data_IF_616933809812
#
_entry.id   IF_616933809812
#
_cell.length_a   1.000
_cell.length_b   1.000
_cell.length_c   1.000
_cell.angle_alpha   90.00
_cell.angle_beta   90.00
_cell.angle_gamma   90.00
#
_symmetry.space_group_name_H-M   'P 1'
#
loop_
_entity.id
_entity.type
_entity.pdbx_description
1 polymer ?
#
# COMPACT_ATOMS: atom_id res chain seq x y z
N UNK A 1 -14.09 10.21 12.45
CA UNK A 1 -14.22 10.53 10.61
C UNK A 1 -14.57 9.91 9.68
N UNK A 2 -15.26 9.54 8.73
CA UNK A 2 -15.40 8.66 7.96
C UNK A 2 -14.17 8.71 7.22
N UNK A 3 -13.26 7.48 6.83
CA UNK A 3 -12.56 7.74 5.66
C UNK A 3 -12.43 6.63 5.46
N UNK A 4 -12.30 6.98 3.54
CA UNK A 4 -11.86 5.81 2.67
C UNK A 4 -10.64 5.44 2.05
N UNK A 5 -10.31 4.36 2.39
CA UNK A 5 -8.57 3.55 2.27
C UNK A 5 -8.92 2.72 1.17
N UNK A 6 -8.18 3.03 0.15
CA UNK A 6 -8.02 2.46 -1.26
C UNK A 6 -6.26 1.93 -1.32
N UNK A 7 -6.65 0.25 -1.48
CA UNK A 7 -5.10 0.36 -1.97
C UNK A 7 -5.48 -1.67 -2.60
N UNK A 8 -3.91 -1.94 -2.79
CA UNK A 8 -3.84 -3.28 -2.54
C UNK A 8 -4.51 -4.30 -1.90
N UNK A 9 -5.04 -5.15 -1.45
CA UNK A 9 -4.89 -6.11 -1.33
C UNK A 9 -4.37 -7.41 -0.70
N UNK A 10 -2.73 -6.91 -1.46
CA UNK A 10 -1.97 -8.02 -1.44
C UNK A 10 -1.08 -8.23 0.00
N UNK A 11 -0.55 -9.25 -0.28
CA UNK A 11 0.42 -8.95 0.71
C UNK A 11 1.88 -8.29 0.72
N UNK A 12 1.66 -7.53 -0.53
CA UNK A 12 2.81 -6.67 -0.81
C UNK A 12 3.10 -5.29 0.40
N UNK A 13 3.90 -4.78 0.48
CA UNK A 13 4.54 -3.92 1.84
C UNK A 13 3.32 -2.90 1.74
N UNK A 14 2.66 -2.29 0.55
CA UNK A 14 1.86 -1.25 0.63
C UNK A 14 0.42 -1.43 0.77
N UNK A 15 -0.02 -2.54 0.66
CA UNK A 15 -1.55 -3.18 1.00
C UNK A 15 -1.66 -3.93 2.26
N UNK A 16 -0.55 -4.33 2.70
CA UNK A 16 0.12 -4.41 4.45
C UNK A 16 0.04 -3.18 5.35
N UNK A 17 0.60 -2.09 4.88
CA UNK A 17 1.01 -0.72 4.96
C UNK A 17 -0.45 -0.19 5.58
N UNK A 18 -0.90 0.13 4.21
CA UNK A 18 -2.22 0.47 4.37
C UNK A 18 -3.39 -0.21 5.09
N UNK A 19 -3.29 -1.30 5.49
CA UNK A 19 -4.23 -2.19 6.02
C UNK A 19 -3.62 -1.60 7.38
N UNK A 20 -2.54 -1.95 8.01
CA UNK A 20 -2.04 -1.36 9.98
C UNK A 20 -2.67 0.02 9.85
N UNK A 21 -2.45 1.28 8.52
CA UNK A 21 -2.78 2.24 9.38
C UNK A 21 -4.03 2.53 9.22
N UNK A 22 -5.17 1.76 8.71
CA UNK A 22 -6.89 1.90 8.59
C UNK A 22 -6.61 0.92 10.21
N UNK A 23 -6.30 0.31 10.71
CA UNK A 23 -6.57 -0.54 12.10
C UNK A 23 -6.02 0.28 12.90
N UNK A 24 -5.05 1.01 13.11
CA UNK A 24 -4.38 2.38 14.00
C UNK A 24 -5.24 3.59 13.73
N UNK A 25 -5.94 3.97 12.68
CA UNK A 25 -7.23 4.77 12.80
C UNK A 25 -7.97 4.56 13.72
N UNK A 26 -8.75 3.22 13.05
CA UNK A 26 -10.27 2.35 14.19
C UNK A 26 -9.76 2.72 15.21
N UNK A 27 -8.71 1.99 15.50
CA UNK A 27 -8.63 2.14 17.51
C UNK A 27 -8.43 3.61 17.94
N UNK A 28 -8.46 4.26 17.41
CA UNK A 28 -7.98 5.87 17.13
C UNK A 28 -9.71 6.46 17.55
N UNK A 29 -10.20 5.81 17.41
CA UNK A 29 -11.95 6.41 16.82
C UNK A 29 -12.82 6.41 15.58
N UNK A 30 -12.09 6.36 14.25
CA UNK A 30 -12.45 6.26 12.71
C UNK A 30 -13.13 5.75 12.62
N UNK A 31 -14.04 5.53 11.68
CA UNK A 31 -14.93 4.81 10.82
C UNK A 31 -13.78 4.40 9.59
N UNK A 32 -13.53 3.09 9.45
CA UNK A 32 -12.50 2.65 8.12
C UNK A 32 -13.00 2.18 7.05
N UNK A 33 -13.00 2.69 5.82
CA UNK A 33 -13.86 1.55 5.33
C UNK A 33 -12.82 1.54 3.71
N UNK A 34 -12.61 0.27 3.71
CA UNK A 34 -11.31 -0.08 2.34
C UNK A 34 -12.45 -0.69 1.29
N UNK A 35 -11.99 -0.19 0.30
CA UNK A 35 -12.58 -0.56 -0.85
C UNK A 35 -11.34 -1.04 -1.90
N UNK A 36 -11.75 -2.04 -2.39
CA UNK A 36 -10.58 -2.72 -3.05
C UNK A 36 -11.41 -3.99 -3.50
N UNK A 37 -11.20 -4.86 -4.67
CA UNK A 37 -11.07 -5.80 -5.25
C UNK A 37 -11.43 -6.69 -4.76
N UNK A 38 -10.77 -7.36 -3.20
CA UNK A 38 -10.79 -8.00 -2.84
C UNK A 38 -10.36 -7.55 -0.48
N UNK A 39 -11.14 -8.43 -0.01
CA UNK A 39 -10.56 -8.21 1.17
C UNK A 39 -9.21 -7.78 1.93
N UNK A 40 -8.80 -6.84 2.39
CA UNK A 40 -7.14 -6.96 2.37
C UNK A 40 -6.84 -7.95 3.31
N UNK A 41 -5.37 -8.24 2.77
CA UNK A 41 -4.50 -9.48 3.79
C UNK A 41 -4.22 -7.76 5.38
N UNK A 42 -4.52 -9.34 6.28
CA UNK A 42 -4.30 -8.36 7.70
C UNK A 42 -5.18 -7.95 8.06
N UNK A 43 -6.52 -7.79 7.59
CA UNK A 43 -7.67 -7.08 7.91
C UNK A 43 -8.09 -7.93 8.84
N UNK A 44 -8.04 -9.24 8.92
CA UNK A 44 -8.76 -10.26 10.49
C UNK A 44 -9.74 -10.44 9.85
N UNK A 45 -10.40 -10.89 11.35
CA UNK A 45 -11.49 -10.53 11.59
C UNK A 45 -12.20 -9.67 11.76
N UNK A 46 -14.01 -9.73 12.44
CA UNK A 46 -14.64 -8.27 12.72
C UNK A 46 -14.29 -7.62 12.92
N UNK A 47 -13.85 -6.40 13.06
CA UNK A 47 -14.10 -4.95 13.76
C UNK A 47 -15.19 -3.73 13.47
N UNK A 48 -16.23 -3.25 15.15
CA UNK A 48 -16.92 -2.24 14.89
C UNK A 48 -17.03 -1.51 13.95
N UNK A 49 -15.92 -0.76 13.63
CA UNK A 49 -15.60 0.41 12.85
C UNK A 49 -14.82 0.34 11.67
N UNK A 50 -14.52 -1.14 11.30
CA UNK A 50 -13.97 -1.31 10.20
C UNK A 50 -14.86 -2.15 9.22
N UNK A 51 -14.97 -1.38 8.02
CA UNK A 51 -15.97 -1.75 6.64
C UNK A 51 -14.90 -1.96 5.26
N UNK A 52 -15.60 -3.19 4.31
CA UNK A 52 -15.10 -3.64 3.45
C UNK A 52 -15.98 -3.64 2.21
N UNK A 53 -15.76 -2.76 0.92
CA UNK A 53 -16.52 -2.65 -0.21
C UNK A 53 -15.50 -3.18 -0.81
N UNK A 54 -16.15 -3.95 -1.41
CA UNK A 54 -15.80 -4.74 -2.56
C UNK A 54 -15.95 -4.40 -3.81
N UNK A 55 -15.00 -4.02 -4.91
CA UNK A 55 -15.06 -3.70 -6.61
C UNK A 55 -15.03 -4.39 -6.95
N UNK A 56 -16.03 -4.94 -7.75
CA UNK A 56 -16.50 -6.07 -8.41
C UNK A 56 -16.44 -5.72 -10.00
N UNK A 57 -15.28 -5.81 -10.66
CA UNK A 57 -15.61 -5.70 -12.19
C UNK A 57 -16.01 -6.67 -12.76
N UNK A 58 -17.20 -6.67 -13.89
CA UNK A 58 -18.01 -7.83 -14.34
C UNK A 58 -17.54 -7.92 -15.46
N UNK A 59 -17.17 -9.00 -16.16
CA UNK A 59 -16.71 -9.77 -17.34
C UNK A 59 -17.75 -9.26 -18.50
N UNK A 60 -17.11 -8.81 -19.64
CA UNK A 60 -18.24 -8.48 -20.98
C UNK A 60 -17.03 -8.84 -22.34
N UNK A 61 -17.82 -9.26 -23.19
CA UNK A 61 -16.91 -10.08 -24.39
C UNK A 61 -16.19 -9.35 -25.10
N UNK A 62 -16.43 -7.80 -24.95
CA UNK A 62 -15.98 -7.13 -25.56
C UNK A 62 -14.56 -6.03 -25.16
N UNK A 63 -14.51 -6.34 -23.97
CA UNK A 63 -13.48 -6.21 -22.96
C UNK A 63 -12.24 -7.12 -23.06
N UNK A 64 -11.19 -6.92 -23.57
CA UNK A 64 -10.00 -7.38 -23.72
C UNK A 64 -9.08 -7.53 -22.78
N UNK A 65 -9.68 -6.55 -22.00
CA UNK A 65 -8.94 -6.08 -20.33
C UNK A 65 -9.67 -5.42 -19.32
N UNK A 66 -10.43 -6.08 -18.41
CA UNK A 66 -11.38 -5.57 -17.32
C UNK A 66 -11.19 -4.14 -17.00
N UNK A 67 -12.04 -3.38 -17.37
CA UNK A 67 -11.69 -1.62 -16.94
C UNK A 67 -11.96 -1.91 -15.26
N UNK A 68 -10.72 -2.04 -14.47
CA UNK A 68 -10.78 -1.94 -13.46
C UNK A 68 -10.69 -0.50 -12.64
N UNK A 69 -9.96 0.16 -13.24
CA UNK A 69 -10.35 1.67 -12.71
C UNK A 69 -11.63 2.50 -12.69
N UNK A 70 -11.98 2.13 -13.88
CA UNK A 70 -13.73 2.92 -13.88
C UNK A 70 -14.87 2.01 -12.71
N UNK A 71 -14.44 0.68 -12.64
CA UNK A 71 -15.35 0.43 -11.52
C UNK A 71 -14.77 0.45 -9.95
N UNK A 72 -13.50 0.67 -10.14
CA UNK A 72 -13.34 1.30 -8.82
C UNK A 72 -13.52 2.74 -8.69
N UNK A 73 -13.86 3.96 -9.64
CA UNK A 73 -13.98 4.67 -9.47
C UNK A 73 -15.69 4.83 -9.21
N UNK A 74 -16.10 4.24 -9.78
CA UNK A 74 -17.79 4.19 -9.31
C UNK A 74 -17.84 3.49 -8.40
N UNK A 75 -17.34 2.95 -7.55
CA UNK A 75 -17.14 2.08 -6.33
C UNK A 75 -17.30 3.34 -5.54
N UNK A 76 -16.20 4.05 -5.71
CA UNK A 76 -15.60 5.30 -4.80
C UNK A 76 -16.50 6.22 -4.46
N UNK A 77 -17.19 6.65 -5.36
CA UNK A 77 -19.01 7.80 -5.66
C UNK A 77 -19.61 7.35 -4.62
N UNK A 78 -20.27 5.73 -4.96
CA UNK A 78 -20.89 5.07 -4.11
C UNK A 78 -20.97 4.75 -2.50
N UNK A 79 -19.45 4.31 -2.60
CA UNK A 79 -19.08 4.77 -0.82
C UNK A 79 -19.08 5.90 -0.70
N UNK A 80 -18.64 6.97 -0.81
CA UNK A 80 -18.31 8.07 -0.65
C UNK A 80 -20.00 8.75 -0.39
N UNK A 81 -20.92 8.41 -1.15
CA UNK A 81 -22.11 9.12 -0.92
C UNK A 81 -22.79 8.30 0.35
N UNK A 82 -23.10 7.15 0.26
CA UNK A 82 -23.35 6.47 1.41
C UNK A 82 -22.97 6.14 2.39
N UNK A 83 -21.47 5.76 2.93
CA UNK A 83 -21.42 5.81 4.19
C UNK A 83 -21.06 7.20 4.71
N UNK A 84 -21.22 8.55 3.72
CA UNK A 84 -20.60 9.82 4.28
C UNK A 84 -19.03 10.29 4.46
N UNK A 85 -18.25 10.01 3.57
CA UNK A 85 -16.64 9.66 3.50
C UNK A 85 -16.31 11.30 4.15
N UNK A 86 -15.28 11.33 4.70
CA UNK A 86 -14.95 12.96 5.04
C UNK A 86 -13.66 13.29 4.31
N UNK A 87 -13.17 11.80 3.67
CA UNK A 87 -12.07 12.36 3.18
C UNK A 87 -11.59 10.35 2.12
N UNK A 88 -10.79 10.97 1.23
CA UNK A 88 -10.47 9.66 0.56
C UNK A 88 -8.88 9.24 0.48
N UNK A 89 -8.29 7.93 1.27
CA UNK A 89 -6.65 7.90 1.36
C UNK A 89 -6.73 6.96 0.57
N UNK A 90 -5.76 7.31 -0.71
CA UNK A 90 -5.50 6.27 -1.82
C UNK A 90 -3.78 6.01 -1.75
N UNK A 91 -3.48 4.97 -1.46
CA UNK A 91 -2.45 4.08 -2.20
C UNK A 91 -1.79 3.48 -3.22
N UNK A 92 -1.11 4.56 -3.63
CA UNK A 92 -0.44 4.55 -4.99
C UNK A 92 -1.26 5.54 -6.12
N UNK A 93 -0.39 6.19 -6.87
CA UNK A 93 -0.75 7.49 -8.03
C UNK A 93 -1.75 6.52 -9.15
N UNK A 94 -1.27 5.15 -9.39
CA UNK A 94 -2.42 4.36 -10.16
C UNK A 94 -2.39 3.17 -10.02
N UNK A 95 -3.66 2.77 -10.48
CA UNK A 95 -4.96 3.24 -10.57
C UNK A 95 -5.64 3.80 -10.03
N UNK A 96 -5.06 4.29 -8.27
CA UNK A 96 -5.66 4.19 -7.68
C UNK A 96 -6.32 6.15 -7.30
N UNK A 97 -4.86 6.81 -7.41
CA UNK A 97 -5.71 8.19 -7.56
C UNK A 97 -5.97 9.03 -8.87
N UNK A 98 -5.61 8.36 -9.77
CA UNK A 98 -6.44 8.48 -11.23
C UNK A 98 -8.29 8.26 -11.18
N UNK A 99 -8.17 6.72 -10.27
CA UNK A 99 -9.59 6.48 -10.14
C UNK A 99 -10.36 7.12 -9.13
N UNK A 100 -9.54 7.95 -8.27
CA UNK A 100 -10.13 9.08 -6.98
C UNK A 100 -10.71 10.49 -7.21
N UNK A 101 -9.36 10.83 -8.74
CA UNK A 101 -9.68 11.70 -8.99
C UNK A 101 -11.02 11.67 -10.13
N UNK A 102 -11.53 10.90 -11.04
CA UNK A 102 -12.38 10.65 -11.89
C UNK A 102 -13.93 10.34 -10.44
N UNK A 103 -13.62 9.73 -9.58
CA UNK A 103 -14.87 9.66 -8.52
C UNK A 103 -14.94 11.21 -8.04
N UNK A 104 -14.09 11.87 -7.73
CA UNK A 104 -14.23 13.17 -7.07
C UNK A 104 -14.79 14.15 -8.37
N UNK A 105 -14.16 14.11 -9.63
CA UNK A 105 -15.05 14.82 -10.54
C UNK A 105 -16.54 14.68 -10.82
N UNK A 106 -16.94 13.08 -10.55
CA UNK A 106 -18.34 12.81 -10.89
C UNK A 106 -19.08 13.51 -9.45
N UNK A 107 -18.26 13.38 -8.35
CA UNK A 107 -19.02 14.01 -7.42
C UNK A 107 -19.40 15.85 -7.18
N UNK A 108 -18.36 15.68 -7.51
CA UNK A 108 -18.48 17.89 -7.99
C UNK A 108 -19.75 17.81 -8.88
N UNK A 109 -20.64 17.11 -9.48
CA UNK A 109 -21.79 17.56 -10.08
C UNK A 109 -22.45 17.04 -9.50
N UNK A 110 -22.90 16.70 -8.33
CA UNK A 110 -23.52 16.82 -6.82
C UNK A 110 -23.86 17.57 -5.87
N UNK A 111 -22.42 18.19 -6.05
CA UNK A 111 -21.84 19.32 -5.53
C UNK A 111 -21.93 18.43 -3.63
N UNK A 112 -20.61 17.77 -4.14
CA UNK A 112 -19.62 17.06 -2.91
C UNK A 112 -18.47 16.96 -3.69
N UNK A 113 -18.02 17.65 -2.83
CA UNK A 113 -15.62 17.48 -2.90
C UNK A 113 -15.51 17.14 -1.83
N UNK A 114 -14.55 16.06 -1.87
CA UNK A 114 -13.74 15.02 -1.03
C UNK A 114 -12.61 15.31 -0.96
N UNK A 115 -11.61 15.80 0.03
CA UNK A 115 -9.95 15.88 -0.25
C UNK A 115 -9.66 13.92 -0.42
N UNK A 116 -8.73 13.98 -1.60
CA UNK A 116 -7.88 12.74 -1.59
C UNK A 116 -6.66 13.00 -1.85
N UNK A 117 -6.09 12.10 -0.06
CA UNK A 117 -4.69 11.65 -0.03
C UNK A 117 -3.76 10.73 -1.35
N UNK A 118 -2.44 11.45 -1.28
CA UNK A 118 -2.33 10.10 -2.41
C UNK A 118 -0.82 10.27 -1.16
N UNK A 119 -0.73 8.45 -0.97
CA UNK A 119 0.60 8.06 -0.60
C UNK A 119 1.18 7.24 -1.43
N UNK A 120 2.63 7.45 -1.89
CA UNK A 120 3.55 6.98 -2.65
C UNK A 120 4.44 6.13 -2.35
N UNK A 121 4.57 4.42 -2.91
CA UNK A 121 4.87 3.18 -2.40
C UNK A 121 6.20 2.96 -2.76
N UNK A 122 6.87 3.86 -4.27
CA UNK A 122 7.96 3.33 -5.06
C UNK A 122 7.41 2.77 -6.04
N UNK A 123 7.02 1.41 -6.56
CA UNK A 123 6.47 0.87 -7.83
C UNK A 123 5.80 2.09 -8.89
N UNK A 124 5.20 2.51 -8.26
CA UNK A 124 4.43 3.18 -9.12
C UNK A 124 5.22 4.50 -9.75
N UNK A 125 5.94 4.75 -8.94
CA UNK A 125 7.19 6.04 -9.11
C UNK A 125 8.27 5.57 -10.06
N UNK A 126 9.00 5.08 -9.20
CA UNK A 126 10.30 3.98 -10.03
C UNK A 126 10.44 3.46 -11.15
N UNK A 127 9.21 2.42 -11.29
CA UNK A 127 9.22 1.65 -12.36
C UNK A 127 7.64 1.46 -13.18
N UNK A 128 6.62 1.85 -12.91
CA UNK A 128 5.34 2.09 -13.54
C UNK A 128 5.46 3.32 -14.33
N UNK A 129 5.30 4.01 -13.50
CA UNK A 129 5.40 5.78 -13.88
C UNK A 129 6.27 6.55 -14.21
N UNK A 130 7.46 6.07 -14.76
CA UNK A 130 8.57 6.30 -15.75
C UNK A 130 8.00 5.87 -17.06
N UNK A 131 7.20 5.13 -17.27
CA UNK A 131 6.84 4.54 -18.74
C UNK A 131 6.15 5.52 -19.13
N UNK A 132 6.46 6.08 -20.60
CA UNK A 132 5.60 7.48 -21.35
C UNK A 132 4.44 7.12 -21.26
N UNK A 133 3.53 5.71 -21.25
CA UNK A 133 2.49 5.67 -20.93
C UNK A 133 1.71 5.09 -20.07
N UNK A 134 2.26 5.92 -18.92
CA UNK A 134 1.83 6.16 -17.93
C UNK A 134 1.97 7.50 -16.94
N UNK A 135 3.02 8.24 -17.45
CA UNK A 135 3.65 9.31 -16.93
C UNK A 135 2.78 10.70 -16.77
N UNK A 136 2.00 10.46 -17.67
CA UNK A 136 1.36 11.70 -17.95
C UNK A 136 -0.10 11.82 -16.86
N UNK A 137 -0.51 10.57 -16.60
CA UNK A 137 -1.31 10.20 -15.83
C UNK A 137 -0.98 10.09 -14.62
N UNK A 138 0.34 9.62 -14.47
CA UNK A 138 0.69 9.50 -12.62
C UNK A 138 1.26 11.06 -12.30
N UNK A 139 1.63 11.82 -13.51
CA UNK A 139 1.81 13.67 -12.79
C UNK A 139 0.65 14.05 -12.22
N UNK A 140 -0.28 14.03 -13.63
CA UNK A 140 -1.80 14.74 -13.61
C UNK A 140 -2.52 14.43 -12.47
N UNK A 141 -2.47 12.79 -12.04
CA UNK A 141 -2.97 12.43 -10.53
C UNK A 141 -2.49 12.67 -9.24
N UNK A 142 -1.54 12.78 -9.19
CA UNK A 142 -0.92 13.25 -7.91
C UNK A 142 -0.82 15.33 -7.76
N UNK A 143 -0.64 15.71 -8.87
CA UNK A 143 -1.22 16.77 -8.49
C UNK A 143 -2.59 17.44 -8.51
N UNK A 144 -3.23 16.77 -8.56
CA UNK A 144 -4.36 16.42 -8.26
C UNK A 144 -5.22 16.42 -6.95
N UNK A 145 -4.39 15.47 -6.61
CA UNK A 145 -4.36 15.32 -4.80
C UNK A 145 -4.33 16.51 -3.86
N UNK A 146 -5.18 16.67 -2.91
CA UNK A 146 -5.47 17.50 -2.13
C UNK A 146 -3.87 17.33 -0.97
N UNK A 147 -3.40 16.53 -0.86
CA UNK A 147 -1.90 15.91 -0.32
C UNK A 147 -1.37 14.38 -1.15
N UNK A 148 0.18 15.04 -0.84
CA UNK A 148 0.96 13.64 -1.41
C UNK A 148 1.43 13.20 -0.05
N UNK A 149 2.20 11.67 -0.04
CA UNK A 149 3.31 11.66 0.56
C UNK A 149 3.72 10.90 0.29
N UNK A 150 5.24 10.48 0.51
CA UNK A 150 5.92 9.20 0.27
C UNK A 150 6.67 8.20 1.37
N UNK A 151 7.20 7.99 1.55
CA UNK A 151 7.05 6.67 3.05
C UNK A 151 9.00 6.60 2.77
N UNK A 152 9.35 7.46 1.61
CA UNK A 152 11.29 8.00 2.15
C UNK A 152 10.89 9.02 1.77
N UNK A 153 12.59 10.00 2.34
CA UNK A 153 13.12 10.74 1.32
C UNK A 153 13.31 11.15 0.04
N UNK A 154 14.09 9.56 0.17
CA UNK A 154 14.41 9.03 -0.93
C UNK A 154 13.45 8.89 -2.48
N UNK A 155 12.55 8.36 -2.12
CA UNK A 155 11.06 8.14 -3.01
C UNK A 155 10.53 9.80 -3.44
N UNK A 156 10.42 10.85 -2.07
CA UNK A 156 10.24 12.14 -2.35
C UNK A 156 10.84 12.75 -3.51
N UNK A 157 12.66 12.38 -3.50
CA UNK A 157 13.87 13.16 -4.28
C UNK A 157 13.21 12.68 -5.63
N UNK A 158 13.20 11.29 -5.77
CA UNK A 158 12.98 10.57 -6.93
C UNK A 158 11.44 11.19 -7.54
N UNK A 159 10.88 11.47 -6.88
CA UNK A 159 9.62 11.83 -7.29
C UNK A 159 9.54 13.20 -8.22
N UNK A 160 9.95 13.87 -7.41
CA UNK A 160 10.58 15.34 -7.61
C UNK A 160 11.89 15.45 -9.26
N UNK A 161 12.60 14.37 -9.19
CA UNK A 161 13.51 14.19 -10.38
C UNK A 161 12.74 13.50 -11.63
N UNK A 162 11.84 12.91 -11.77
CA UNK A 162 11.29 12.11 -12.85
C UNK A 162 9.97 12.44 -13.06
N UNK A 163 9.38 13.55 -12.26
CA UNK A 163 7.99 14.17 -12.66
C UNK A 163 7.57 15.64 -12.30
N UNK A 164 7.06 16.47 -13.18
CA UNK A 164 7.04 17.60 -13.02
C UNK A 164 5.60 18.16 -11.91
N UNK A 165 5.74 18.34 -10.45
CA UNK A 165 5.35 17.64 -9.20
C UNK A 165 5.24 19.69 -9.06
N UNK A 166 3.59 20.18 -9.26
CA UNK A 166 3.23 21.66 -8.75
C UNK A 166 2.77 21.31 -6.78
N UNK A 167 3.07 20.61 -6.57
CA UNK A 167 2.63 20.32 -4.81
C UNK A 167 3.70 20.02 -4.47
N UNK A 168 3.71 20.23 -2.48
CA UNK A 168 5.24 19.40 -1.53
C UNK A 168 4.49 17.86 -1.61
N UNK A 169 5.66 17.17 -1.86
CA UNK A 169 5.63 15.81 -1.12
C UNK A 169 5.84 15.60 0.48
N UNK A 170 5.06 15.23 1.47
CA UNK A 170 5.36 15.29 2.88
C UNK A 170 5.76 13.82 2.60
N UNK A 171 6.94 13.58 3.55
CA UNK A 171 7.67 12.36 4.08
C UNK A 171 6.85 12.07 5.37
N UNK A 172 6.16 10.48 5.20
CA UNK A 172 6.08 10.14 6.14
C UNK A 172 6.47 8.33 6.16
N UNK A 173 7.11 8.06 7.11
CA UNK A 173 7.60 6.87 7.19
C UNK A 173 6.56 5.38 7.75
N UNK A 174 6.97 4.52 6.83
CA UNK A 174 6.32 3.46 7.39
C UNK A 174 6.76 2.94 9.16
N UNK A 175 5.53 2.70 9.67
CA UNK A 175 5.41 2.32 11.31
C UNK A 175 5.34 0.69 11.18
N UNK A 176 5.40 0.27 12.42
CA UNK A 176 5.65 -1.09 12.81
C UNK A 176 4.69 -1.18 14.03
N UNK A 177 3.72 -1.90 14.40
CA UNK A 177 3.11 -1.72 15.74
C UNK A 177 4.17 -2.51 16.77
N UNK A 178 4.62 -1.99 17.55
CA UNK A 178 5.39 -2.79 18.36
C UNK A 178 4.98 -3.07 19.40
N UNK A 179 3.57 -3.36 19.54
CA UNK A 179 2.72 -4.16 20.63
C UNK A 179 2.72 -5.59 19.99
N UNK A 180 2.88 -5.72 18.76
CA UNK A 180 2.52 -7.12 17.89
C UNK A 180 4.17 -7.72 17.69
N UNK A 181 4.92 -6.46 17.17
CA UNK A 181 6.40 -6.91 17.14
C UNK A 181 6.91 -6.40 18.00
N UNK A 182 6.86 -7.24 18.96
CA UNK A 182 7.89 -6.98 20.09
C UNK A 182 8.90 -8.28 20.60
N UNK A 183 9.89 -8.16 21.34
CA UNK A 183 10.85 -9.16 21.22
C UNK A 183 10.16 -10.13 22.41
N UNK A 184 9.88 -11.07 22.24
CA UNK A 184 9.53 -12.41 23.09
C UNK A 184 10.45 -13.02 23.84
N UNK A 185 10.50 -13.87 24.88
CA UNK A 185 10.88 -14.83 25.26
C UNK A 185 11.70 -15.84 24.16
N UNK A 186 12.99 -16.27 24.70
CA UNK A 186 13.27 -17.39 23.48
C UNK A 186 12.47 -18.70 23.26
N UNK A 187 11.94 -19.07 22.10
CA UNK A 187 11.20 -19.93 21.91
C UNK A 187 11.86 -20.76 21.79
N UNK A 188 11.29 -22.86 22.12
CA UNK A 188 11.57 -23.80 21.82
C UNK A 188 12.28 -23.84 20.24
N UNK A 189 11.68 -22.86 19.24
CA UNK A 189 11.64 -23.11 18.46
C UNK A 189 12.82 -22.41 17.72
N UNK A 190 13.69 -21.76 18.48
CA UNK A 190 15.12 -21.49 18.50
C UNK A 190 15.95 -22.66 18.31
N UNK A 191 16.14 -23.19 19.57
CA UNK A 191 16.88 -24.48 20.34
C UNK A 191 16.40 -25.70 18.75
N UNK A 192 15.29 -26.05 18.36
CA UNK A 192 15.04 -26.58 17.30
C UNK A 192 15.66 -26.30 16.08
N UNK A 193 15.58 -25.24 15.57
CA UNK A 193 16.63 -24.73 14.36
C UNK A 193 18.21 -24.76 14.61
N UNK A 194 18.77 -24.34 16.46
CA UNK A 194 20.25 -23.80 16.22
C UNK A 194 20.36 -24.59 17.68
N UNK A 195 20.40 -25.93 18.08
CA UNK A 195 20.27 -26.81 18.89
C UNK A 195 21.80 -26.14 19.57
N UNK A 196 22.81 -25.98 18.50
CA UNK A 196 24.21 -25.72 18.98
C UNK A 196 24.80 -24.02 19.13
N UNK A 197 23.84 -23.52 19.47
CA UNK A 197 23.55 -22.22 19.87
C UNK A 197 24.52 -21.44 18.52
N UNK A 198 24.25 -22.23 17.23
CA UNK A 198 24.64 -21.58 15.83
C UNK A 198 23.66 -20.05 15.98
N UNK A 199 24.13 -18.66 15.15
CA UNK A 199 23.30 -17.70 14.98
C UNK A 199 22.45 -18.09 13.50
N UNK A 200 21.78 -17.63 13.88
CA UNK A 200 20.27 -17.30 12.76
C UNK A 200 20.32 -16.09 11.39
N UNK A 201 20.06 -16.50 10.64
CA UNK A 201 19.88 -15.14 9.49
C UNK A 201 18.78 -15.54 9.39
N UNK A 202 18.20 -14.16 8.86
CA UNK A 202 16.50 -14.75 8.77
C UNK A 202 16.72 -13.59 7.62
N UNK A 203 16.20 -14.42 5.84
CA UNK A 203 15.57 -13.51 4.97
C UNK A 203 13.91 -14.01 4.52
N UNK A 204 13.34 -12.86 4.65
CA UNK A 204 11.46 -13.07 4.28
C UNK A 204 11.35 -12.14 3.74
N UNK A 205 11.13 -12.46 1.97
CA UNK A 205 10.77 -11.84 1.30
C UNK A 205 9.69 -12.86 0.15
N UNK A 206 9.56 -11.82 -0.92
CA UNK A 206 8.82 -12.70 -2.08
C UNK A 206 9.44 -12.74 -3.28
N UNK A 207 10.55 -13.13 -3.13
CA UNK A 207 12.22 -14.28 -3.83
C UNK A 207 11.97 -12.95 -5.41
N UNK A 208 12.06 -11.37 -5.74
CA UNK A 208 11.74 -11.14 -7.03
C UNK A 208 13.34 -10.72 -7.02
N UNK A 209 13.77 -10.71 -8.22
CA UNK A 209 14.93 -10.17 -8.50
C UNK A 209 15.72 -9.36 -7.72
N UNK A 210 14.96 -8.23 -7.79
CA UNK A 210 15.37 -6.57 -6.65
C UNK A 210 15.33 -6.98 -5.20
N UNK A 211 15.55 -8.25 -4.60
CA UNK A 211 15.75 -8.55 -3.29
C UNK A 211 16.67 -9.41 -3.28
N UNK A 212 17.45 -10.11 -4.53
CA UNK A 212 18.38 -9.82 -4.39
C UNK A 212 19.01 -11.52 -3.55
N UNK A 213 18.14 -12.27 -3.48
CA UNK A 213 18.31 -13.65 -2.94
C UNK A 213 19.25 -14.47 -2.90
N UNK A 214 20.01 -14.47 -4.16
CA UNK A 214 21.18 -15.08 -4.40
C UNK A 214 22.45 -14.50 -3.76
N UNK A 215 22.44 -13.19 -3.74
CA UNK A 215 23.14 -12.51 -2.58
C UNK A 215 23.55 -12.73 -1.38
N UNK A 216 22.11 -13.01 -0.66
CA UNK A 216 21.73 -13.55 0.68
C UNK A 216 22.59 -15.34 1.11
N UNK A 217 22.80 -15.68 -0.08
CA UNK A 217 23.15 -16.76 0.62
C UNK A 217 24.16 -17.49 0.02
N UNK A 218 25.28 -16.14 -1.38
CA UNK A 218 26.59 -16.13 -0.93
C UNK A 218 27.37 -15.22 0.23
N UNK A 219 26.47 -14.59 0.92
CA UNK A 219 26.75 -13.73 1.99
C UNK A 219 26.96 -14.34 3.06
N UNK A 220 25.75 -15.40 2.89
CA UNK A 220 25.45 -16.51 4.09
C UNK A 220 26.65 -17.24 4.11
N UNK A 221 27.07 -17.88 2.81
CA UNK A 221 28.49 -19.42 3.17
C UNK A 221 29.67 -18.32 3.67
N UNK A 222 29.88 -17.16 3.21
CA UNK A 222 31.29 -16.16 4.03
C UNK A 222 31.11 -16.12 5.53
N UNK A 223 29.92 -15.85 5.37
CA UNK A 223 29.74 -15.71 7.53
C UNK A 223 29.85 -16.82 8.08
N UNK A 224 29.11 -18.29 7.53
CA UNK A 224 29.09 -19.27 8.00
C UNK A 224 30.52 -20.09 8.05
N UNK A 225 31.48 -19.50 6.96
CA UNK A 225 32.98 -20.11 7.19
C UNK A 225 33.61 -19.32 8.43
N UNK A 226 32.95 -18.32 9.17
CA UNK A 226 33.51 -17.53 10.61
C UNK A 226 32.68 -17.72 11.76
N UNK A 227 31.70 -17.87 11.63
CA UNK A 227 30.79 -18.19 12.80
C UNK A 227 30.08 -19.09 12.45
N UNK A 228 29.64 -20.53 12.94
CA UNK A 228 28.61 -21.03 12.85
C UNK A 228 27.06 -20.77 13.29
N UNK A 229 26.17 -20.90 11.63
CA UNK A 229 25.25 -19.93 11.16
C UNK A 229 24.38 -20.76 10.41
N UNK A 230 22.62 -20.31 10.39
CA UNK A 230 21.89 -21.28 9.86
C UNK A 230 20.89 -20.03 9.20
N UNK A 231 20.63 -20.06 7.92
CA UNK A 231 20.02 -19.32 6.94
C UNK A 231 18.43 -19.72 7.23
N UNK A 232 17.44 -18.82 7.28
CA UNK A 232 16.22 -19.51 7.13
C UNK A 232 15.55 -18.46 6.22
#
# INVERSE_FOLDING_TARGET
MNIGIVCYPTFGGSGVLATELGKALAEKGHNIHFISYQQPVRLGSFHTNIFYHEVSVPTYPLFDYPPYETALASTMVDVIINQKLDLLHVHYAIPHASAAYMARQILLKERIDIPVITTLHGTDITLVGRDKTYSPVVTFSMNESAAITAVSKNLRDETYSNFKMEKEIEVIYNFVDAKRFNKKPITPFKQVIAPNNERILLHASNFRKVKRVADVVHIFEKVNKVIPSKLL
#
